data_IF_660490348866
#
_entry.id   IF_660490348866
#
_cell.length_a   1.000
_cell.length_b   1.000
_cell.length_c   1.000
_cell.angle_alpha   90.00
_cell.angle_beta   90.00
_cell.angle_gamma   90.00
#
_symmetry.space_group_name_H-M   'P 1'
#
loop_
_entity.id
_entity.type
_entity.pdbx_description
1 polymer ?
#
# COMPACT_ATOMS: atom_id res chain seq x y z
N UNK A 1 -25.80 2.04 -27.91
CA UNK A 1 -25.25 1.01 -27.19
C UNK A 1 -25.56 1.04 -25.61
N UNK A 2 -27.12 0.93 -25.28
CA UNK A 2 -27.76 0.62 -23.87
C UNK A 2 -26.84 -0.51 -23.17
N UNK A 3 -25.83 0.30 -22.40
CA UNK A 3 -25.08 -1.04 -21.48
C UNK A 3 -26.76 -1.08 -19.95
N UNK A 4 -26.50 -2.61 -19.91
CA UNK A 4 -27.82 -3.32 -19.88
C UNK A 4 -27.81 -2.51 -17.91
N UNK A 5 -28.53 -1.56 -17.18
CA UNK A 5 -28.42 -1.40 -16.31
C UNK A 5 -28.68 -2.44 -15.05
N UNK A 6 -29.56 -3.35 -15.77
CA UNK A 6 -29.92 -4.43 -14.96
C UNK A 6 -29.17 -5.48 -14.53
N UNK A 7 -27.76 -5.65 -14.89
CA UNK A 7 -26.95 -6.56 -14.95
C UNK A 7 -25.94 -6.04 -13.58
N UNK A 8 -25.91 -5.04 -13.34
CA UNK A 8 -24.72 -3.99 -12.60
C UNK A 8 -25.55 -4.59 -11.13
N UNK A 9 -26.76 -4.93 -10.78
CA UNK A 9 -27.22 -4.90 -9.78
C UNK A 9 -26.63 -6.10 -9.15
N UNK A 10 -25.95 -7.56 -9.67
CA UNK A 10 -25.94 -8.77 -9.10
C UNK A 10 -24.36 -8.93 -8.61
N UNK A 11 -23.60 -8.18 -8.80
CA UNK A 11 -22.12 -8.19 -8.98
C UNK A 11 -21.10 -8.21 -7.68
N UNK A 12 -22.53 -7.89 -6.68
CA UNK A 12 -21.78 -8.07 -4.83
C UNK A 12 -21.26 -8.69 -5.00
N UNK A 13 -19.84 -9.64 -5.18
CA UNK A 13 -19.34 -10.92 -4.25
C UNK A 13 -18.85 -10.14 -2.68
N UNK A 14 -20.37 -9.82 -1.92
CA UNK A 14 -19.78 -9.19 -0.94
C UNK A 14 -19.62 -10.25 0.45
N UNK A 15 -18.39 -10.77 0.89
CA UNK A 15 -17.88 -11.70 1.75
C UNK A 15 -18.33 -11.17 3.18
N UNK A 16 -19.75 -11.79 3.47
CA UNK A 16 -19.67 -11.26 5.08
C UNK A 16 -18.50 -11.60 6.00
N UNK A 17 -17.81 -10.77 6.16
CA UNK A 17 -17.21 -11.61 7.71
C UNK A 17 -18.11 -11.04 9.35
N UNK A 18 -17.58 -11.81 10.12
CA UNK A 18 -18.49 -11.39 11.49
C UNK A 18 -17.88 -10.12 11.79
N UNK A 19 -17.48 -9.05 11.03
CA UNK A 19 -16.71 -7.73 11.37
C UNK A 19 -16.89 -6.87 10.64
N UNK A 20 -17.50 -7.25 9.49
CA UNK A 20 -17.61 -6.26 8.64
C UNK A 20 -17.53 -6.93 6.81
N UNK A 21 -18.33 -5.81 5.82
CA UNK A 21 -18.17 -6.17 4.59
C UNK A 21 -17.33 -6.20 3.86
N UNK A 22 -16.54 -7.28 3.66
CA UNK A 22 -15.38 -6.88 2.63
C UNK A 22 -16.02 -6.70 1.28
N UNK A 23 -15.94 -5.78 -0.13
CA UNK A 23 -16.17 -5.38 -0.90
C UNK A 23 -14.73 -5.72 -1.78
N UNK A 24 -14.77 -7.25 -2.11
CA UNK A 24 -13.96 -7.33 -3.55
C UNK A 24 -14.60 -6.87 -4.94
N UNK A 25 -14.82 -5.72 -5.25
CA UNK A 25 -14.98 -5.41 -6.66
C UNK A 25 -13.98 -4.57 -7.08
N UNK A 26 -13.92 -5.11 -8.26
CA UNK A 26 -12.98 -4.48 -9.85
C UNK A 26 -13.41 -3.18 -10.03
N UNK A 27 -14.58 -3.31 -10.31
CA UNK A 27 -15.30 -1.64 -10.66
C UNK A 27 -14.71 -0.45 -10.26
N UNK A 28 -14.13 -0.38 -9.57
CA UNK A 28 -14.05 0.81 -8.75
C UNK A 28 -14.09 2.05 -9.30
N UNK A 29 -14.05 2.40 -10.67
CA UNK A 29 -14.13 3.41 -11.75
C UNK A 29 -16.09 3.58 -11.85
N UNK A 30 -16.67 2.84 -11.46
CA UNK A 30 -17.99 2.68 -11.11
C UNK A 30 -18.42 4.08 -10.04
N UNK A 31 -17.62 3.84 -8.61
CA UNK A 31 -17.86 4.89 -7.53
C UNK A 31 -17.22 6.74 -8.56
N UNK A 32 -16.85 6.79 -9.65
CA UNK A 32 -16.64 8.14 -10.43
C UNK A 32 -16.67 7.86 -11.63
N UNK A 33 -18.58 7.34 -12.01
CA UNK A 33 -18.94 7.45 -13.15
C UNK A 33 -19.10 8.99 -13.86
N UNK A 34 -19.26 9.90 -13.19
CA UNK A 34 -19.12 11.01 -14.15
C UNK A 34 -17.94 11.66 -14.51
N UNK A 35 -16.96 10.80 -14.18
CA UNK A 35 -15.26 11.38 -14.38
C UNK A 35 -15.29 10.40 -16.03
N UNK A 36 -15.87 9.10 -15.87
CA UNK A 36 -15.36 8.00 -16.38
C UNK A 36 -16.20 8.42 -17.68
N UNK A 37 -17.82 8.86 -17.63
CA UNK A 37 -18.58 9.68 -18.87
C UNK A 37 -17.83 10.68 -19.49
N UNK A 38 -17.63 12.00 -18.75
CA UNK A 38 -16.62 12.76 -19.54
C UNK A 38 -15.37 12.28 -20.22
N UNK A 39 -14.64 11.24 -20.00
CA UNK A 39 -13.50 10.77 -20.46
C UNK A 39 -13.87 9.95 -21.85
N UNK A 40 -15.35 9.19 -21.58
CA UNK A 40 -16.28 9.00 -22.64
C UNK A 40 -16.55 9.57 -23.91
N UNK A 41 -16.50 11.08 -23.86
CA UNK A 41 -16.91 12.11 -24.60
C UNK A 41 -16.31 12.59 -25.09
N UNK A 42 -14.24 12.40 -24.66
CA UNK A 42 -13.56 13.09 -24.86
C UNK A 42 -13.03 13.86 -24.26
N UNK A 43 -13.13 14.15 -22.82
CA UNK A 43 -13.13 15.28 -22.14
C UNK A 43 -11.29 15.10 -21.68
N UNK A 44 -10.93 16.15 -21.18
CA UNK A 44 -9.89 15.84 -20.96
C UNK A 44 -10.24 16.20 -19.04
N UNK A 45 -9.31 14.80 -18.46
CA UNK A 45 -9.85 14.54 -17.27
C UNK A 45 -8.55 14.54 -16.57
N UNK A 46 -8.56 15.07 -15.39
CA UNK A 46 -7.74 14.18 -14.16
C UNK A 46 -7.42 12.67 -14.17
N UNK A 47 -6.68 11.64 -13.33
CA UNK A 47 -6.94 10.66 -13.41
C UNK A 47 -7.58 10.67 -11.53
N UNK A 48 -7.64 9.39 -10.89
CA UNK A 48 -9.39 9.43 -10.00
C UNK A 48 -7.79 8.94 -8.63
N UNK A 49 -6.52 8.57 -8.85
CA UNK A 49 -5.77 8.09 -8.19
C UNK A 49 -4.23 8.18 -8.81
N UNK A 50 -3.33 8.50 -8.37
CA UNK A 50 -2.00 8.60 -8.40
C UNK A 50 -1.12 7.44 -8.00
N UNK A 51 -0.45 6.39 -8.56
CA UNK A 51 0.74 5.78 -7.56
C UNK A 51 2.25 6.35 -7.73
N UNK A 52 2.71 6.23 -6.39
CA UNK A 52 3.90 7.43 -6.78
C UNK A 52 5.16 6.77 -5.47
N UNK A 53 6.01 7.85 -5.56
CA UNK A 53 7.38 7.10 -4.43
C UNK A 53 7.53 8.61 -3.53
N UNK A 54 7.98 8.44 -2.74
CA UNK A 54 8.72 9.24 -2.16
C UNK A 54 9.89 9.52 -2.18
N UNK A 55 10.97 8.02 -2.24
CA UNK A 55 12.62 8.34 -2.34
C UNK A 55 12.67 6.86 -3.60
N UNK A 56 13.52 6.78 -3.86
CA UNK A 56 14.31 5.72 -4.23
C UNK A 56 14.98 5.00 -3.56
N UNK A 57 14.99 5.13 -2.32
CA UNK A 57 16.01 4.68 -1.37
C UNK A 57 15.06 3.49 -0.62
N UNK A 58 15.36 2.05 -0.56
CA UNK A 58 15.15 1.19 -0.12
C UNK A 58 16.35 0.43 0.42
N UNK A 59 15.93 -0.37 1.69
CA UNK A 59 16.81 -1.04 2.23
C UNK A 59 16.81 -2.88 2.20
N UNK A 60 15.83 -2.99 1.33
CA UNK A 60 15.58 -4.58 0.71
C UNK A 60 16.23 -4.51 -0.47
N UNK A 61 16.23 -6.02 -0.80
CA UNK A 61 16.72 -6.17 -2.10
C UNK A 61 15.97 -7.04 -2.74
N UNK A 62 14.71 -7.12 -2.74
CA UNK A 62 13.68 -7.85 -3.01
C UNK A 62 13.49 -8.87 -4.50
N UNK A 63 13.96 -9.94 -4.66
CA UNK A 63 14.23 -10.60 -5.66
C UNK A 63 13.26 -11.10 -6.98
N UNK A 64 12.09 -10.16 -6.77
CA UNK A 64 11.20 -9.78 -7.58
C UNK A 64 11.36 -7.90 -8.25
N UNK A 65 11.99 -7.33 -7.39
CA UNK A 65 11.67 -5.84 -7.59
C UNK A 65 12.30 -5.27 -8.66
N UNK A 66 11.43 -4.95 -9.49
CA UNK A 66 11.65 -4.04 -11.12
C UNK A 66 12.49 -2.91 -11.10
N UNK A 67 12.78 -2.53 -9.64
CA UNK A 67 13.39 -1.01 -9.55
C UNK A 67 14.83 -1.66 -9.68
N UNK A 68 14.97 -2.86 -9.40
CA UNK A 68 16.79 -3.30 -9.02
C UNK A 68 16.89 -3.81 -10.45
N UNK A 69 16.44 -3.64 -11.45
CA UNK A 69 16.68 -4.35 -13.02
C UNK A 69 16.98 -2.18 -14.03
N UNK A 70 16.30 -1.26 -13.01
CA UNK A 70 16.65 -0.36 -13.71
C UNK A 70 18.65 -0.10 -13.07
N UNK A 71 18.62 0.89 -14.08
CA UNK A 71 20.03 1.36 -13.81
C UNK A 71 20.28 2.32 -12.63
N UNK A 72 20.92 2.03 -11.78
CA UNK A 72 21.50 3.02 -10.24
C UNK A 72 21.19 4.25 -10.60
N UNK A 73 20.54 4.97 -11.03
CA UNK A 73 20.09 6.29 -10.67
C UNK A 73 20.16 6.85 -8.84
N UNK A 74 20.76 7.84 -9.10
CA UNK A 74 20.96 8.68 -7.50
C UNK A 74 19.57 8.10 -6.58
N UNK A 75 19.85 8.13 -5.60
CA UNK A 75 18.78 7.77 -4.92
C UNK A 75 17.83 8.93 -4.31
N UNK A 76 17.41 9.33 -5.76
CA UNK A 76 16.18 10.54 -5.39
C UNK A 76 15.05 10.51 -4.49
N UNK A 77 14.86 11.76 -3.45
CA UNK A 77 13.90 11.88 -2.76
C UNK A 77 13.06 13.27 -3.24
N UNK A 78 12.36 12.96 -3.06
CA UNK A 78 11.22 14.47 -3.30
C UNK A 78 11.56 15.43 -1.85
N UNK A 79 11.90 16.62 -2.07
CA UNK A 79 11.91 17.60 -0.19
C UNK A 79 10.69 17.76 -0.43
N UNK A 80 10.29 17.66 1.20
CA UNK A 80 8.91 18.01 2.18
C UNK A 80 8.30 19.31 0.99
N UNK A 81 8.80 20.10 0.79
CA UNK A 81 7.79 21.54 0.12
C UNK A 81 7.36 20.73 -1.33
N UNK A 82 8.15 20.33 -1.90
CA UNK A 82 7.93 20.18 -3.43
C UNK A 82 6.82 18.81 -3.22
N UNK A 83 7.07 17.72 -2.23
CA UNK A 83 6.12 17.01 -2.03
C UNK A 83 4.53 17.39 -1.26
N UNK A 84 4.32 18.66 -0.96
CA UNK A 84 3.04 19.00 -0.07
C UNK A 84 2.73 19.85 -1.32
N UNK A 85 3.45 20.89 -1.80
CA UNK A 85 3.06 22.06 -3.20
C UNK A 85 2.42 20.78 -4.35
N UNK A 86 3.01 19.65 -4.53
CA UNK A 86 2.36 18.37 -5.43
C UNK A 86 0.68 17.95 -4.90
N UNK A 87 0.68 17.61 -3.66
CA UNK A 87 -0.48 17.34 -3.05
C UNK A 87 -1.47 18.47 -3.34
N UNK A 88 -1.45 19.66 -3.52
CA UNK A 88 -2.28 20.73 -3.56
C UNK A 88 -2.49 20.89 -4.84
N UNK A 89 -1.58 20.87 -5.57
CA UNK A 89 -1.58 20.72 -7.37
C UNK A 89 -2.72 19.57 -7.23
N UNK A 90 -2.45 18.29 -6.66
CA UNK A 90 -3.68 17.27 -7.29
C UNK A 90 -4.66 17.11 -6.72
N UNK A 91 -4.64 17.93 -5.97
CA UNK A 91 -6.68 18.51 -4.76
C UNK A 91 -6.81 19.41 -5.66
N UNK A 92 -5.98 20.24 -6.11
CA UNK A 92 -6.86 21.40 -7.40
C UNK A 92 -7.41 20.70 -8.57
N UNK A 93 -6.70 19.45 -9.03
CA UNK A 93 -7.04 18.75 -10.42
C UNK A 93 -8.09 17.30 -10.09
N UNK A 94 -8.27 17.63 -8.61
CA UNK A 94 -9.66 16.86 -8.27
C UNK A 94 -9.46 15.27 -8.41
N UNK A 95 -7.49 15.28 -8.19
CA UNK A 95 -7.46 13.77 -7.95
C UNK A 95 -8.32 13.24 -6.18
N UNK A 96 -8.26 12.22 -6.07
CA UNK A 96 -9.09 11.38 -4.70
C UNK A 96 -7.90 10.92 -4.39
N UNK A 97 -7.00 10.12 -4.37
CA UNK A 97 -6.40 9.39 -3.91
C UNK A 97 -4.83 9.07 -4.15
N UNK A 98 -3.94 8.85 -3.02
CA UNK A 98 -2.51 8.68 -3.61
C UNK A 98 -1.72 7.39 -3.15
N UNK A 99 -0.90 5.99 -3.64
CA UNK A 99 -0.85 5.18 -3.57
C UNK A 99 0.86 5.47 -3.14
N UNK A 100 1.16 5.01 -2.13
CA UNK A 100 2.52 4.91 -2.13
C UNK A 100 3.52 3.71 -2.45
N UNK A 101 3.18 3.13 -3.74
CA UNK A 101 3.36 1.95 -3.96
C UNK A 101 4.41 2.02 -5.50
N UNK A 102 5.10 2.69 -5.82
CA UNK A 102 6.68 2.78 -6.42
C UNK A 102 7.56 2.07 -6.09
N UNK A 103 8.63 3.02 -6.86
CA UNK A 103 10.11 2.66 -6.30
C UNK A 103 10.39 3.16 -4.72
N UNK A 104 11.28 1.92 -4.55
CA UNK A 104 12.09 2.37 -2.87
C UNK A 104 10.88 2.31 -1.78
N UNK A 105 11.68 2.46 -0.72
CA UNK A 105 10.75 2.53 0.42
C UNK A 105 10.38 4.01 1.20
N UNK A 106 9.00 4.17 0.43
CA UNK A 106 8.40 5.35 0.95
C UNK A 106 8.63 6.19 2.63
N UNK A 107 7.95 5.03 3.65
CA UNK A 107 8.31 5.41 4.70
C UNK A 107 9.60 5.88 5.67
N UNK A 108 10.96 5.76 4.73
CA UNK A 108 12.33 6.49 5.33
C UNK A 108 12.61 7.45 4.60
N UNK A 109 11.68 8.26 3.46
CA UNK A 109 11.85 9.73 3.24
C UNK A 109 11.39 10.16 4.07
N UNK A 110 11.92 11.61 4.59
CA UNK A 110 11.91 12.47 5.43
C UNK A 110 10.19 13.01 4.87
N UNK A 111 9.81 13.42 3.92
CA UNK A 111 8.80 13.93 3.44
C UNK A 111 7.08 12.75 3.68
N UNK A 112 7.94 11.90 3.96
CA UNK A 112 6.82 10.80 4.28
C UNK A 112 5.42 10.97 5.39
N UNK A 113 5.60 11.40 6.65
CA UNK A 113 4.81 11.93 7.85
C UNK A 113 4.24 13.17 7.46
N UNK A 114 4.65 14.42 6.60
CA UNK A 114 4.24 15.13 6.35
C UNK A 114 3.25 14.94 5.28
N UNK A 115 3.83 14.41 4.43
CA UNK A 115 2.61 14.19 3.25
C UNK A 115 1.63 13.81 3.64
N UNK A 116 1.55 12.60 4.32
CA UNK A 116 0.31 11.75 4.85
C UNK A 116 -0.41 12.48 6.00
N UNK A 117 -0.49 13.50 6.81
CA UNK A 117 -0.77 14.42 7.57
C UNK A 117 -1.32 15.43 6.45
N UNK A 118 -0.46 15.74 5.11
CA UNK A 118 -1.04 17.09 4.92
C UNK A 118 -2.05 16.69 3.77
N UNK A 119 -2.01 15.14 3.18
CA UNK A 119 -3.29 14.76 2.61
C UNK A 119 -4.28 14.44 3.13
N UNK A 120 -4.14 13.97 4.39
CA UNK A 120 -5.12 14.10 5.16
C UNK A 120 -6.23 15.00 5.19
N UNK A 121 -5.34 16.63 5.19
CA UNK A 121 -5.80 18.01 6.01
C UNK A 121 -6.81 18.06 4.67
N UNK A 122 -6.15 17.92 3.29
CA UNK A 122 -6.81 18.35 2.29
C UNK A 122 -7.81 17.62 1.23
N UNK A 123 -8.31 16.33 1.90
CA UNK A 123 -9.15 15.31 1.72
C UNK A 123 -8.97 14.40 0.78
N UNK A 124 -7.30 14.32 0.40
CA UNK A 124 -6.63 13.41 -0.63
C UNK A 124 -6.90 11.67 0.18
N UNK A 125 -6.92 10.70 -0.06
CA UNK A 125 -7.09 9.52 0.34
C UNK A 125 -5.22 9.26 0.53
N UNK A 126 -4.84 8.33 1.45
CA UNK A 126 -3.75 7.97 0.89
C UNK A 126 -3.38 6.41 1.29
N UNK A 127 -3.19 5.36 0.02
CA UNK A 127 -2.31 4.14 0.75
C UNK A 127 -0.76 4.00 0.63
N UNK A 128 -0.38 3.03 1.02
CA UNK A 128 0.90 2.88 1.68
C UNK A 128 1.33 1.49 1.18
N UNK A 129 2.19 1.03 0.29
CA UNK A 129 2.77 -0.33 0.43
C UNK A 129 4.32 -0.18 1.46
N UNK A 130 4.66 -1.23 1.91
CA UNK A 130 6.31 -0.81 2.39
C UNK A 130 6.67 -2.50 2.95
N UNK A 131 7.78 -2.42 3.29
CA UNK A 131 8.41 -3.45 3.35
C UNK A 131 8.13 -3.88 5.08
N UNK A 132 7.87 -3.03 5.41
CA UNK A 132 7.55 -3.15 7.19
C UNK A 132 8.48 -2.95 8.10
N UNK A 133 9.78 -3.54 7.82
CA UNK A 133 10.51 -3.65 8.59
C UNK A 133 11.54 -2.32 8.82
N UNK A 134 11.35 -1.26 7.89
CA UNK A 134 11.83 0.36 8.14
C UNK A 134 10.98 1.20 8.27
N UNK A 135 9.44 0.88 8.65
CA UNK A 135 8.22 1.53 8.95
C UNK A 135 8.43 1.73 10.72
N UNK A 136 9.22 2.50 11.09
CA UNK A 136 9.35 2.23 12.75
C UNK A 136 8.14 2.96 13.45
N UNK A 137 8.18 2.26 14.88
CA UNK A 137 6.38 2.78 15.67
C UNK A 137 6.46 3.84 15.73
N UNK A 138 7.28 5.09 15.92
CA UNK A 138 7.01 6.26 16.44
C UNK A 138 6.33 6.92 14.65
N UNK A 139 6.77 6.15 13.77
CA UNK A 139 6.06 6.92 12.42
C UNK A 139 4.61 6.21 12.01
N UNK A 140 4.53 5.03 12.26
CA UNK A 140 3.10 3.91 12.49
C UNK A 140 2.23 5.10 13.36
N UNK A 141 2.56 5.76 14.41
CA UNK A 141 1.63 6.32 15.67
C UNK A 141 1.65 7.56 14.87
N UNK A 142 1.94 8.13 14.24
CA UNK A 142 1.79 9.74 13.54
C UNK A 142 1.19 9.36 12.21
N UNK A 143 1.24 8.56 11.84
CA UNK A 143 0.42 8.31 10.00
C UNK A 143 -0.77 7.15 10.25
N UNK A 144 -0.83 6.22 10.65
CA UNK A 144 -1.74 5.26 10.40
C UNK A 144 -3.28 5.70 10.75
N UNK A 145 -3.29 6.74 11.72
CA UNK A 145 -4.95 7.34 11.55
C UNK A 145 -5.43 7.98 10.10
N UNK A 146 -4.47 8.36 9.62
CA UNK A 146 -4.70 9.34 7.92
C UNK A 146 -4.42 8.15 7.03
N UNK A 147 -4.09 6.87 7.30
CA UNK A 147 -4.20 6.02 5.78
C UNK A 147 -5.39 5.49 5.73
N UNK A 148 -5.85 4.89 4.47
CA UNK A 148 -6.77 4.37 4.46
C UNK A 148 -6.42 2.51 4.09
N UNK A 149 -5.39 2.56 3.61
CA UNK A 149 -4.82 0.70 3.64
C UNK A 149 -3.26 0.91 3.73
N UNK A 150 -3.20 -0.28 3.84
CA UNK A 150 -1.51 -0.03 4.35
C UNK A 150 -1.28 -2.31 4.03
N UNK A 151 -0.47 -1.82 2.76
CA UNK A 151 -0.14 -3.21 2.41
C UNK A 151 1.53 -3.90 3.02
N UNK A 152 1.54 -4.46 3.82
CA UNK A 152 3.09 -5.26 3.88
C UNK A 152 3.71 -6.03 3.08
N UNK A 153 4.63 -5.76 2.28
CA UNK A 153 5.50 -6.72 1.52
C UNK A 153 6.06 -7.57 2.29
N UNK A 154 5.57 -8.79 2.72
CA UNK A 154 6.12 -9.91 3.68
C UNK A 154 7.25 -10.81 2.90
N UNK A 155 6.15 -11.38 1.62
CA UNK A 155 7.05 -12.41 0.57
C UNK A 155 6.99 -13.71 1.29
N UNK A 156 7.16 -13.98 2.14
CA UNK A 156 7.21 -15.44 2.84
C UNK A 156 6.67 -15.27 4.49
N UNK A 157 6.30 -16.76 4.73
CA UNK A 157 5.92 -17.02 5.68
C UNK A 157 6.77 -17.66 6.91
N UNK A 158 8.19 -17.74 6.54
CA UNK A 158 9.16 -18.26 7.44
C UNK A 158 10.86 -17.28 7.44
N UNK A 159 11.18 -16.96 8.76
CA UNK A 159 12.44 -16.48 8.67
C UNK A 159 13.41 -16.57 7.26
N UNK A 160 14.27 -17.46 7.10
CA UNK A 160 14.58 -18.36 6.43
C UNK A 160 14.28 -18.00 4.70
N UNK A 161 12.71 -18.32 4.32
CA UNK A 161 12.11 -17.96 3.23
C UNK A 161 11.86 -16.07 2.78
N UNK A 162 12.00 -15.40 4.15
CA UNK A 162 11.84 -13.99 4.13
C UNK A 162 13.31 -13.17 3.81
N UNK A 163 14.08 -14.22 4.34
CA UNK A 163 15.58 -13.25 4.31
C UNK A 163 16.30 -13.85 2.43
N UNK A 164 15.74 -14.70 2.08
CA UNK A 164 16.03 -15.40 0.94
C UNK A 164 15.56 -14.28 -0.40
N UNK A 165 13.77 -14.15 -0.25
CA UNK A 165 13.18 -13.30 -1.47
C UNK A 165 13.16 -11.87 -0.88
N UNK A 166 13.33 -11.15 0.46
CA UNK A 166 13.59 -9.87 0.52
C UNK A 166 15.36 -8.88 0.49
N UNK A 167 15.64 -9.76 0.76
CA UNK A 167 17.24 -9.63 0.82
C UNK A 167 18.36 -10.60 0.05
N UNK A 168 17.69 -11.28 -0.74
CA UNK A 168 18.87 -12.48 -1.56
C UNK A 168 19.73 -13.21 -1.08
N UNK A 169 19.74 -13.07 0.32
CA UNK A 169 20.97 -13.80 1.15
C UNK A 169 20.52 -14.58 2.56
N UNK A 170 20.83 -15.58 2.73
CA UNK A 170 20.58 -16.45 3.91
C UNK A 170 20.74 -15.84 5.63
N UNK A 171 21.26 -14.34 5.88
CA UNK A 171 22.17 -14.31 6.84
C UNK A 171 20.88 -12.94 7.49
N UNK A 172 19.72 -12.87 7.00
CA UNK A 172 19.36 -11.19 7.24
C UNK A 172 17.94 -12.09 7.65
N UNK A 173 17.96 -13.07 8.63
CA UNK A 173 16.58 -13.79 9.50
C UNK A 173 15.87 -12.99 10.32
N UNK A 174 16.92 -12.22 11.18
CA UNK A 174 16.45 -11.18 11.65
C UNK A 174 15.37 -10.02 11.73
N UNK A 175 15.92 -9.30 10.20
CA UNK A 175 14.76 -8.50 9.92
C UNK A 175 13.32 -9.17 9.47
N UNK A 176 13.01 -10.64 9.53
CA UNK A 176 11.64 -10.28 9.97
C UNK A 176 10.54 -10.69 10.86
N UNK A 177 11.52 -11.15 12.23
CA UNK A 177 10.97 -10.57 13.56
C UNK A 177 10.67 -9.25 13.40
N UNK A 178 11.96 -8.18 13.15
CA UNK A 178 11.67 -6.58 13.38
C UNK A 178 10.23 -6.39 12.42
N UNK A 179 10.11 -6.98 11.22
CA UNK A 179 8.88 -6.38 10.19
C UNK A 179 7.94 -7.15 10.65
N UNK A 180 7.61 -7.86 11.29
CA UNK A 180 6.54 -8.50 12.19
C UNK A 180 5.85 -8.06 13.71
N UNK A 181 6.98 -7.48 14.26
CA UNK A 181 6.73 -6.44 15.51
C UNK A 181 6.39 -5.28 14.86
N UNK A 182 6.86 -4.52 13.77
CA UNK A 182 6.25 -3.48 13.47
C UNK A 182 4.91 -3.57 12.91
N UNK A 183 4.38 -4.73 12.03
CA UNK A 183 3.22 -5.15 11.60
C UNK A 183 2.16 -5.24 12.98
N UNK A 184 2.68 -6.09 13.86
CA UNK A 184 1.80 -6.57 14.91
C UNK A 184 1.75 -5.06 15.89
N UNK A 185 2.47 -4.35 15.97
CA UNK A 185 2.14 -3.10 16.30
C UNK A 185 1.01 -2.21 15.63
N UNK A 186 1.15 -1.97 14.72
CA UNK A 186 -0.09 -1.74 13.57
C UNK A 186 -1.02 -2.00 13.92
N UNK A 187 -1.04 -3.50 13.99
CA UNK A 187 -2.54 -4.10 13.53
C UNK A 187 -2.99 -3.64 15.45
N UNK A 188 -2.34 -3.52 16.42
CA UNK A 188 -2.55 -3.63 17.66
C UNK A 188 -3.13 -2.00 18.13
N UNK A 189 -2.28 -1.41 17.33
CA UNK A 189 -3.00 0.57 17.25
C UNK A 189 -3.68 0.83 16.87
N UNK A 190 -4.33 0.14 15.12
CA UNK A 190 -5.44 -0.20 15.11
C UNK A 190 -6.60 -0.24 15.98
N UNK A 191 -6.44 -1.58 16.15
CA UNK A 191 -7.39 -1.72 17.31
C UNK A 191 -7.80 -1.14 18.66
N UNK A 192 -6.55 -0.13 19.11
CA UNK A 192 -6.43 0.30 20.28
C UNK A 192 -7.42 1.71 20.08
N UNK A 193 -7.58 1.80 18.72
CA UNK A 193 -7.80 3.47 18.35
C UNK A 193 -9.15 2.96 17.66
N UNK A 194 -9.60 1.97 17.31
CA UNK A 194 -10.71 1.75 16.85
C UNK A 194 -10.74 2.68 15.27
N UNK A 195 -9.39 2.40 14.38
CA UNK A 195 -9.04 2.87 12.60
C UNK A 195 -9.37 1.95 12.36
N UNK A 196 -10.10 2.76 10.98
CA UNK A 196 -10.83 1.80 9.68
C UNK A 196 -9.92 1.41 8.83
N UNK A 197 -8.52 1.90 8.75
CA UNK A 197 -7.27 1.51 7.96
C UNK A 197 -7.19 0.24 7.76
N UNK A 198 -7.78 -0.51 6.48
CA UNK A 198 -7.14 -1.75 6.44
C UNK A 198 -5.91 -2.11 6.22
N UNK A 199 -5.48 -3.10 6.78
CA UNK A 199 -4.09 -3.78 7.18
C UNK A 199 -3.79 -5.54 6.25
N UNK A 200 -3.54 -5.10 5.58
CA UNK A 200 -2.73 -6.47 4.42
C UNK A 200 -1.30 -6.85 4.65
N UNK A 201 -1.21 -8.63 4.28
CA UNK A 201 0.11 -8.67 4.42
C UNK A 201 0.40 -9.26 2.37
N UNK A 202 1.15 -9.08 1.56
CA UNK A 202 1.64 -8.82 0.32
C UNK A 202 2.07 -10.41 0.31
N UNK A 203 2.55 -11.23 -0.59
CA UNK A 203 3.09 -12.09 -0.93
C UNK A 203 3.32 -12.34 -2.70
N UNK A 204 4.26 -11.34 -3.30
CA UNK A 204 4.99 -12.33 -4.39
C UNK A 204 5.20 -13.48 -4.67
N UNK A 205 3.74 -14.46 -5.25
CA UNK A 205 4.38 -16.12 -5.81
C UNK A 205 4.72 -15.99 -6.62
N UNK A 206 6.44 -16.81 -6.56
CA UNK A 206 7.01 -17.43 -7.41
C UNK A 206 7.31 -18.95 -7.44
N UNK A 207 7.44 -19.86 -8.32
CA UNK A 207 7.33 -21.16 -8.35
C UNK A 207 8.44 -21.61 -7.27
N UNK A 208 9.55 -20.89 -7.34
CA UNK A 208 10.50 -21.19 -6.24
C UNK A 208 10.75 -21.52 -4.59
N UNK A 209 9.25 -20.28 -4.38
CA UNK A 209 9.00 -20.19 -3.31
C UNK A 209 7.39 -20.40 -2.89
N UNK A 210 7.34 -21.89 -3.61
CA UNK A 210 5.43 -22.34 -3.34
C UNK A 210 5.51 -22.69 -1.55
N UNK A 211 6.66 -23.59 -1.45
CA UNK A 211 6.59 -23.77 -0.15
C UNK A 211 6.06 -22.60 1.40
N UNK A 212 6.11 -21.58 0.54
CA UNK A 212 5.86 -20.35 1.77
C UNK A 212 4.71 -19.84 1.48
N UNK A 213 3.18 -20.56 0.93
CA UNK A 213 2.04 -20.31 0.65
C UNK A 213 1.16 -20.63 2.22
N UNK A 214 1.63 -22.11 2.81
CA UNK A 214 0.63 -22.03 4.16
C UNK A 214 1.67 -21.73 5.35
N UNK A 215 2.78 -21.48 5.26
CA UNK A 215 3.40 -20.70 6.48
C UNK A 215 3.01 -18.89 6.21
N UNK A 216 2.78 -18.65 5.19
CA UNK A 216 2.70 -17.14 4.89
C UNK A 216 1.54 -17.14 5.81
N UNK A 217 0.16 -18.29 4.96
CA UNK A 217 -1.49 -17.56 5.62
C UNK A 217 -1.78 -18.03 7.03
N UNK A 218 -0.78 -18.96 7.40
CA UNK A 218 -0.71 -18.86 9.08
C UNK A 218 -0.36 -17.90 9.75
N UNK A 219 0.66 -17.16 9.16
CA UNK A 219 1.51 -15.58 9.56
C UNK A 219 0.41 -14.93 9.32
N UNK A 220 -0.36 -14.47 8.39
CA UNK A 220 -1.62 -13.82 8.54
C UNK A 220 -2.35 -13.71 9.39
N UNK A 221 -2.95 -15.11 9.59
CA UNK A 221 -3.81 -15.21 10.78
C UNK A 221 -2.85 -14.54 12.28
N UNK A 222 -1.91 -15.26 12.47
CA UNK A 222 -1.07 -15.15 13.71
C UNK A 222 -1.13 -13.25 13.94
N UNK A 223 -1.08 -12.95 12.78
CA UNK A 223 -0.68 -11.08 13.04
C UNK A 223 -1.84 -10.03 12.97
N UNK A 224 -2.89 -11.07 12.77
CA UNK A 224 -4.78 -10.58 13.06
C UNK A 224 -4.53 -9.45 11.63
N UNK A 225 -4.22 -9.41 10.95
CA UNK A 225 -4.53 -8.56 9.88
C UNK A 225 -5.93 -8.45 9.26
N UNK A 226 -6.61 -7.81 8.55
CA UNK A 226 -7.54 -7.65 8.08
C UNK A 226 -8.20 -8.75 6.57
#
# INVERSE_FOLDING_TARGET
HEFNRKKMNNLNNAVNTNEGTLILDSHKLSYHFDRVQAWENGERIAPVSVDMALTRACGSMCSFCYAMVQEPQERASIKIKEALNLLDDFAEIGIKGVSLISDGESTISKAYVPFIQHAAKIGIDVGNATNGWEWEPNKIDQVLPSLTWVRFTVAAGTPEGYAKIMFKSEEHTEVFDRAMSHIKYAVDLKKKLNLKVTLGIQMVLMPEFKNEIIPFAKLAIDLGVD
#
